data_IF_834611996957
#
_entry.id   IF_834611996957
#
_cell.length_a   1.000
_cell.length_b   1.000
_cell.length_c   1.000
_cell.angle_alpha   90.00
_cell.angle_beta   90.00
_cell.angle_gamma   90.00
#
_symmetry.space_group_name_H-M   'P 1'
#
loop_
_entity.id
_entity.type
_entity.pdbx_description
1 polymer ?
#
# COMPACT_ATOMS: atom_id res chain seq x y z
N UNK A 1 23.86 -5.39 19.82
CA UNK A 1 23.53 -7.08 20.05
C UNK A 1 22.81 -7.06 21.27
N UNK A 2 21.78 -7.63 20.60
CA UNK A 2 20.72 -8.13 21.48
C UNK A 2 20.50 -9.12 22.12
N UNK A 3 21.22 -9.62 23.26
CA UNK A 3 20.88 -10.97 24.03
C UNK A 3 19.56 -11.49 24.32
N UNK A 4 18.91 -11.31 23.87
CA UNK A 4 17.28 -12.37 23.83
C UNK A 4 17.14 -13.11 23.39
N UNK A 5 17.88 -13.38 22.07
CA UNK A 5 17.61 -14.64 21.30
C UNK A 5 18.36 -15.95 22.39
N UNK A 6 19.20 -15.32 22.67
CA UNK A 6 20.40 -16.45 23.60
C UNK A 6 19.86 -16.83 25.30
N UNK A 7 19.19 -15.47 25.30
CA UNK A 7 18.50 -15.45 26.62
C UNK A 7 17.24 -16.71 26.85
N UNK A 8 16.53 -16.24 25.49
CA UNK A 8 15.23 -17.25 25.38
C UNK A 8 15.51 -18.83 25.43
N UNK A 9 16.91 -19.19 24.38
CA UNK A 9 17.21 -20.67 23.94
C UNK A 9 17.63 -20.92 25.79
N UNK A 10 18.41 -20.47 26.35
CA UNK A 10 18.48 -20.92 27.92
C UNK A 10 17.94 -20.95 28.29
N UNK A 11 17.01 -20.24 28.56
CA UNK A 11 14.99 -20.30 29.25
C UNK A 11 14.84 -21.72 29.10
N UNK A 12 14.43 -21.75 27.28
CA UNK A 12 13.97 -22.98 27.05
C UNK A 12 14.34 -24.40 27.31
N UNK A 13 16.05 -24.22 27.49
CA UNK A 13 16.53 -25.43 27.52
C UNK A 13 16.97 -25.53 28.86
N UNK A 14 17.15 -24.56 29.80
CA UNK A 14 17.54 -24.82 31.29
C UNK A 14 16.59 -25.03 32.39
N UNK A 15 15.32 -24.63 32.20
CA UNK A 15 14.07 -25.38 33.07
C UNK A 15 13.46 -26.13 32.50
N UNK A 16 13.54 -26.57 31.25
CA UNK A 16 13.12 -28.39 32.00
C UNK A 16 14.00 -29.13 32.15
N UNK A 17 15.41 -28.75 31.97
CA UNK A 17 16.12 -29.56 32.81
C UNK A 17 16.19 -29.78 34.35
N UNK A 18 15.89 -28.94 34.75
CA UNK A 18 15.41 -28.11 36.07
C UNK A 18 14.49 -28.98 36.90
N UNK A 19 12.91 -29.15 36.08
CA UNK A 19 11.73 -29.44 36.43
C UNK A 19 11.82 -31.09 35.99
N UNK A 20 12.09 -32.03 36.78
CA UNK A 20 11.67 -33.25 36.83
C UNK A 20 10.68 -33.75 37.58
N UNK A 21 9.97 -34.79 36.36
CA UNK A 21 8.67 -35.66 35.83
C UNK A 21 7.59 -35.22 37.08
N UNK A 22 6.58 -34.64 36.07
CA UNK A 22 5.35 -34.59 36.82
C UNK A 22 4.29 -34.04 35.90
N UNK A 23 3.49 -33.63 36.39
CA UNK A 23 2.06 -32.94 35.32
C UNK A 23 2.63 -31.34 34.92
N UNK A 24 3.30 -30.27 36.36
CA UNK A 24 3.62 -29.39 36.09
C UNK A 24 4.94 -29.21 35.29
N UNK A 25 6.00 -30.39 34.95
CA UNK A 25 6.95 -29.86 34.03
C UNK A 25 6.36 -30.32 32.54
N UNK A 26 5.49 -30.80 32.67
CA UNK A 26 4.57 -30.78 30.52
C UNK A 26 3.94 -29.81 31.05
N UNK A 27 3.23 -29.27 31.70
CA UNK A 27 2.95 -27.94 31.31
C UNK A 27 3.62 -27.08 30.93
N UNK A 28 5.44 -26.93 31.77
CA UNK A 28 6.09 -25.69 31.61
C UNK A 28 6.55 -26.41 30.15
N UNK A 29 6.76 -27.33 29.68
CA UNK A 29 7.30 -28.00 28.16
C UNK A 29 6.28 -27.40 27.30
N UNK A 30 5.43 -27.73 27.66
CA UNK A 30 4.00 -26.72 26.40
C UNK A 30 4.40 -25.11 26.27
N UNK A 31 4.67 -24.67 27.41
CA UNK A 31 4.28 -23.48 27.60
C UNK A 31 5.62 -22.88 26.70
N UNK A 32 6.68 -23.48 26.54
CA UNK A 32 8.16 -23.20 26.16
C UNK A 32 8.33 -23.50 24.96
N UNK A 33 7.44 -24.84 24.75
CA UNK A 33 7.58 -24.99 23.18
C UNK A 33 6.89 -23.88 22.59
N UNK A 34 5.37 -23.42 22.70
CA UNK A 34 4.73 -22.73 22.64
C UNK A 34 5.38 -21.10 22.02
N UNK A 35 6.34 -20.66 23.67
CA UNK A 35 7.25 -19.09 23.18
C UNK A 35 8.22 -19.45 22.37
N UNK A 36 8.87 -20.73 22.15
CA UNK A 36 9.93 -20.61 21.38
C UNK A 36 9.18 -20.82 19.95
N UNK A 37 8.14 -21.35 19.88
CA UNK A 37 7.49 -21.40 18.30
C UNK A 37 7.11 -20.30 17.64
N UNK A 38 6.66 -19.31 18.76
CA UNK A 38 6.30 -18.20 18.57
C UNK A 38 6.65 -17.16 18.42
N UNK A 39 8.07 -17.48 18.66
CA UNK A 39 9.27 -16.47 18.90
C UNK A 39 9.89 -16.84 17.25
N UNK A 40 9.87 -17.99 16.58
CA UNK A 40 10.64 -18.31 15.60
C UNK A 40 9.60 -17.84 14.41
N UNK A 41 8.31 -17.80 14.72
CA UNK A 41 7.47 -17.15 13.85
C UNK A 41 7.80 -16.08 13.19
N UNK A 42 7.79 -15.10 14.88
CA UNK A 42 8.14 -14.06 14.45
C UNK A 42 9.51 -13.57 13.76
N UNK A 43 10.81 -13.97 13.98
CA UNK A 43 11.73 -14.37 13.32
C UNK A 43 11.80 -14.06 12.02
N UNK A 44 10.17 -15.45 11.53
CA UNK A 44 10.42 -14.74 9.52
C UNK A 44 9.94 -13.69 9.60
N UNK A 45 8.85 -13.54 10.16
CA UNK A 45 8.12 -12.30 9.52
C UNK A 45 8.89 -11.23 9.69
N UNK A 46 9.53 -11.00 10.67
CA UNK A 46 10.92 -9.33 10.74
C UNK A 46 11.93 -10.06 9.81
N UNK A 47 12.57 -11.03 9.34
CA UNK A 47 13.77 -11.55 8.49
C UNK A 47 12.87 -10.89 7.17
N UNK A 48 11.98 -11.73 7.06
CA UNK A 48 10.94 -11.01 6.14
C UNK A 48 10.73 -10.25 5.08
N UNK A 49 10.74 -9.06 6.06
CA UNK A 49 10.38 -7.89 6.45
C UNK A 49 11.79 -7.04 5.37
N UNK A 50 13.21 -7.89 5.64
CA UNK A 50 14.77 -7.36 5.70
C UNK A 50 15.21 -6.60 6.80
N UNK A 51 14.46 -6.44 7.82
CA UNK A 51 15.05 -6.62 9.53
C UNK A 51 15.30 -7.63 10.03
N UNK A 52 17.10 -7.89 9.78
CA UNK A 52 18.08 -8.63 10.10
C UNK A 52 18.20 -8.22 12.14
N UNK A 53 17.68 -7.21 12.47
CA UNK A 53 17.69 -7.55 13.88
C UNK A 53 17.15 -8.58 14.53
N UNK A 54 17.42 -8.69 15.67
CA UNK A 54 16.35 -10.45 16.53
C UNK A 54 15.70 -9.75 17.25
N UNK A 55 14.15 -10.40 17.08
CA UNK A 55 13.28 -9.74 17.68
C UNK A 55 13.14 -9.47 19.31
N UNK A 56 13.13 -8.51 20.06
CA UNK A 56 12.89 -8.25 21.22
C UNK A 56 12.26 -9.60 21.59
N UNK A 57 11.96 -9.94 23.07
CA UNK A 57 11.13 -10.75 23.80
C UNK A 57 9.75 -10.02 24.29
N UNK A 58 10.01 -8.97 24.76
CA UNK A 58 8.73 -8.36 25.00
C UNK A 58 7.72 -7.88 23.65
N UNK A 59 8.13 -7.90 22.57
CA UNK A 59 7.45 -7.97 21.47
C UNK A 59 6.97 -9.46 20.92
N UNK A 60 7.66 -10.76 21.17
CA UNK A 60 7.18 -11.87 21.30
C UNK A 60 6.12 -12.08 22.14
N UNK A 61 6.01 -11.83 23.32
CA UNK A 61 4.79 -12.25 23.89
C UNK A 61 3.82 -11.48 24.55
N UNK A 62 4.21 -9.80 23.85
CA UNK A 62 2.96 -8.78 23.93
C UNK A 62 1.76 -9.23 22.44
N UNK A 63 0.48 -10.21 22.41
CA UNK A 63 -0.31 -10.12 21.63
C UNK A 63 -0.36 -11.68 21.22
N UNK A 64 -1.42 -11.88 20.76
CA UNK A 64 -2.66 -13.25 20.37
C UNK A 64 -1.55 -14.41 19.10
N UNK A 65 -0.32 -14.42 19.53
CA UNK A 65 0.11 -15.58 18.76
C UNK A 65 0.16 -17.16 18.60
N UNK A 66 -0.91 -17.24 20.10
CA UNK A 66 -0.94 -18.68 19.96
C UNK A 66 -1.63 -19.69 18.86
N UNK A 67 -2.87 -18.84 18.26
CA UNK A 67 -3.03 -19.71 17.38
C UNK A 67 -1.94 -20.23 16.59
N UNK A 68 -1.12 -19.49 15.82
CA UNK A 68 0.13 -19.68 14.66
C UNK A 68 0.67 -20.72 15.22
N UNK A 69 0.48 -21.47 16.93
CA UNK A 69 1.44 -22.85 17.30
C UNK A 69 0.70 -23.63 16.61
N UNK A 70 -0.47 -23.38 17.29
CA UNK A 70 -1.93 -24.34 17.37
C UNK A 70 -1.50 -24.75 15.75
N UNK A 71 -2.32 -23.82 14.59
CA UNK A 71 -1.99 -24.16 13.17
C UNK A 71 -0.78 -24.83 13.05
N UNK A 72 0.18 -24.81 13.30
CA UNK A 72 2.18 -25.37 13.23
C UNK A 72 1.67 -26.53 13.63
N UNK A 73 1.03 -26.96 14.68
CA UNK A 73 0.93 -28.31 15.51
C UNK A 73 0.10 -28.75 14.38
N UNK A 74 -0.93 -28.44 14.16
CA UNK A 74 -2.23 -29.57 13.47
C UNK A 74 -1.07 -29.52 11.79
N UNK A 75 -0.86 -28.72 11.21
CA UNK A 75 0.13 -29.13 9.67
C UNK A 75 0.90 -30.30 9.94
N UNK A 76 1.48 -30.57 11.31
CA UNK A 76 2.74 -31.46 11.45
C UNK A 76 1.87 -33.11 11.67
N UNK A 77 0.72 -32.76 12.10
CA UNK A 77 -0.11 -33.59 12.72
C UNK A 77 -0.94 -33.92 11.49
N UNK A 78 -1.26 -33.08 10.09
CA UNK A 78 -1.58 -33.72 8.93
C UNK A 78 -0.80 -34.75 8.00
N UNK A 79 0.56 -33.81 7.82
CA UNK A 79 1.46 -34.73 7.40
C UNK A 79 2.00 -35.79 7.48
N UNK A 80 2.01 -36.03 9.30
CA UNK A 80 2.62 -36.79 9.90
C UNK A 80 1.53 -38.06 9.38
N UNK A 81 0.59 -37.87 9.47
CA UNK A 81 -0.59 -39.03 9.56
C UNK A 81 -0.70 -39.15 8.96
N UNK A 82 -0.51 -38.30 7.30
CA UNK A 82 -0.52 -38.45 5.87
C UNK A 82 0.22 -39.83 5.48
N UNK A 83 1.65 -39.46 5.95
CA UNK A 83 2.96 -40.39 5.45
C UNK A 83 2.70 -41.60 6.47
N UNK A 84 2.22 -42.00 7.96
CA UNK A 84 1.74 -42.81 8.75
C UNK A 84 0.64 -43.62 7.77
N UNK A 85 -0.65 -43.20 7.56
CA UNK A 85 -1.32 -43.76 6.76
C UNK A 85 -0.76 -44.51 5.34
N UNK A 86 -0.17 -43.53 4.94
CA UNK A 86 0.06 -44.07 3.86
C UNK A 86 1.22 -45.30 3.84
N UNK A 87 1.96 -45.27 4.71
CA UNK A 87 2.42 -46.26 5.49
C UNK A 87 2.22 -48.03 5.40
N UNK A 88 0.65 -47.48 6.79
CA UNK A 88 0.05 -48.79 6.56
C UNK A 88 -1.48 -48.98 5.72
N UNK A 89 -1.27 -48.43 4.64
CA UNK A 89 -2.31 -48.73 4.03
C UNK A 89 -1.87 -49.03 2.20
N UNK A 90 -1.08 -48.07 1.72
CA UNK A 90 -0.28 -48.20 0.59
C UNK A 90 0.84 -48.55 0.31
N UNK A 91 1.63 -49.25 1.79
CA UNK A 91 3.40 -49.89 1.55
C UNK A 91 4.06 -48.67 2.01
N UNK A 92 5.34 -48.85 1.98
CA UNK A 92 5.90 -48.35 2.72
C UNK A 92 7.14 -47.69 1.33
N UNK A 93 6.99 -48.21 0.70
CA UNK A 93 7.92 -47.33 -0.97
C UNK A 93 6.84 -46.27 -0.94
N UNK A 94 5.69 -46.29 -1.05
CA UNK A 94 4.65 -44.65 -1.48
C UNK A 94 4.89 -43.85 0.30
N UNK A 95 4.65 -44.42 0.81
CA UNK A 95 5.05 -43.86 2.25
C UNK A 95 6.41 -43.09 2.42
N UNK A 96 7.47 -43.65 1.42
CA UNK A 96 8.91 -43.16 1.35
C UNK A 96 8.87 -41.84 0.43
N UNK A 97 7.97 -41.79 -0.67
CA UNK A 97 7.61 -41.15 -1.61
C UNK A 97 6.99 -40.18 -1.19
N UNK A 98 6.32 -40.51 -0.11
CA UNK A 98 5.49 -39.14 -0.13
C UNK A 98 6.06 -38.27 1.61
N UNK A 99 6.98 -39.18 2.11
CA UNK A 99 7.81 -38.31 3.22
C UNK A 99 9.08 -37.48 2.14
N UNK A 100 9.52 -37.74 1.11
CA UNK A 100 10.39 -36.44 0.25
C UNK A 100 9.45 -35.67 -0.27
N UNK A 101 8.16 -35.41 -0.55
CA UNK A 101 7.47 -34.67 -1.01
C UNK A 101 7.37 -34.21 0.00
N UNK A 102 6.85 -34.44 1.24
CA UNK A 102 6.57 -33.67 2.30
C UNK A 102 7.50 -32.77 2.69
N UNK A 103 8.92 -33.08 2.89
CA UNK A 103 10.01 -32.84 3.26
C UNK A 103 10.35 -31.88 2.83
N UNK A 104 10.06 -31.41 1.36
CA UNK A 104 10.17 -30.40 -0.09
C UNK A 104 9.04 -29.45 0.66
N UNK A 105 8.15 -29.94 0.56
CA UNK A 105 6.90 -28.86 0.97
C UNK A 105 6.95 -28.15 2.18
N UNK A 106 7.22 -29.06 3.37
CA UNK A 106 7.48 -28.19 4.59
C UNK A 106 7.80 -26.91 4.92
N UNK A 107 9.05 -26.60 4.49
CA UNK A 107 9.46 -25.45 4.37
C UNK A 107 8.46 -24.35 3.91
N UNK A 108 7.99 -24.61 2.45
CA UNK A 108 6.81 -23.33 1.85
C UNK A 108 5.55 -23.47 2.81
N UNK A 109 5.10 -24.38 3.44
CA UNK A 109 3.83 -24.62 4.63
C UNK A 109 4.14 -23.51 5.26
N UNK A 110 5.52 -23.38 5.94
CA UNK A 110 5.88 -22.76 7.14
C UNK A 110 6.09 -21.86 6.83
N UNK A 111 6.60 -21.36 5.27
CA UNK A 111 6.52 -19.74 5.00
C UNK A 111 5.15 -18.93 4.28
N UNK A 112 4.29 -19.49 4.05
CA UNK A 112 2.73 -19.75 3.90
C UNK A 112 2.13 -18.83 5.69
N UNK A 113 2.48 -20.12 6.36
CA UNK A 113 1.53 -19.63 7.45
C UNK A 113 2.31 -18.55 8.32
N UNK A 114 3.61 -17.82 7.99
CA UNK A 114 4.32 -16.91 8.42
C UNK A 114 3.37 -16.07 8.00
N UNK A 115 3.17 -15.67 6.76
CA UNK A 115 3.27 -14.78 5.88
C UNK A 115 1.31 -14.68 5.95
N UNK A 116 0.56 -15.64 5.35
CA UNK A 116 -0.89 -15.73 5.07
C UNK A 116 -1.64 -15.66 6.84
N UNK A 117 -0.78 -16.23 7.92
CA UNK A 117 -1.26 -16.49 9.24
C UNK A 117 -2.74 -17.42 9.20
N UNK A 118 -3.06 -18.49 7.99
CA UNK A 118 -3.95 -19.15 7.70
C UNK A 118 -3.57 -20.00 7.55
N UNK A 119 -4.07 -21.09 8.21
CA UNK A 119 -3.67 -22.71 7.83
C UNK A 119 -4.03 -23.57 6.71
N UNK A 120 -5.22 -23.06 6.09
CA UNK A 120 -5.78 -23.53 4.82
C UNK A 120 -5.03 -23.48 3.86
N UNK A 121 -4.46 -21.72 3.78
CA UNK A 121 -3.46 -21.50 2.66
C UNK A 121 -2.21 -22.36 3.16
N UNK A 122 -1.82 -22.56 3.69
CA UNK A 122 -0.10 -23.44 4.12
C UNK A 122 -0.69 -24.81 3.96
N UNK A 123 -1.56 -25.32 3.73
CA UNK A 123 -1.95 -27.03 3.62
C UNK A 123 -2.09 -27.33 1.82
N UNK A 124 -2.61 -25.83 1.33
CA UNK A 124 -3.11 -26.16 -0.30
C UNK A 124 -2.08 -25.96 -0.94
N UNK A 125 -1.89 -27.44 -1.56
CA UNK A 125 -1.03 -27.83 -2.48
C UNK A 125 -0.75 -26.89 -3.51
N UNK A 126 -1.58 -26.01 -4.45
CA UNK A 126 -1.30 -25.07 -5.45
C UNK A 126 -0.30 -23.81 -5.21
N UNK A 127 -0.88 -23.36 -3.63
CA UNK A 127 0.04 -22.30 -3.41
C UNK A 127 1.42 -23.21 -2.95
N UNK A 128 1.57 -24.10 -2.04
CA UNK A 128 2.72 -24.55 -2.04
C UNK A 128 3.35 -24.62 -3.07
N UNK A 129 3.22 -25.59 -4.56
CA UNK A 129 3.42 -24.83 -4.92
C UNK A 129 3.90 -24.07 -6.29
N UNK A 130 3.16 -23.26 -5.82
CA UNK A 130 3.50 -21.94 -6.49
C UNK A 130 4.47 -20.97 -5.81
N UNK A 131 4.29 -21.28 -4.27
CA UNK A 131 5.89 -20.65 -4.07
C UNK A 131 7.60 -21.59 -4.10
N UNK A 132 6.97 -22.64 -4.55
CA UNK A 132 8.34 -23.54 -4.79
C UNK A 132 8.81 -23.01 -6.24
N UNK A 133 7.33 -22.87 -6.99
CA UNK A 133 7.94 -22.49 -8.58
C UNK A 133 8.24 -21.15 -8.36
N UNK A 134 7.50 -19.88 -7.49
CA UNK A 134 8.11 -18.37 -7.88
C UNK A 134 9.34 -18.20 -7.19
N UNK A 135 9.90 -19.12 -6.33
CA UNK A 135 10.89 -19.18 -5.97
C UNK A 135 12.70 -19.75 -7.33
N UNK A 136 12.05 -20.75 -7.51
CA UNK A 136 12.55 -21.40 -8.29
C UNK A 136 13.73 -22.68 -7.92
N UNK A 137 14.73 -23.19 -8.95
CA UNK A 137 15.53 -23.39 -8.76
C UNK A 137 16.41 -23.44 -7.34
N UNK A 138 16.65 -22.18 -7.03
CA UNK A 138 17.40 -21.72 -5.50
C UNK A 138 16.33 -22.24 -4.40
N UNK A 139 15.24 -22.49 -4.46
CA UNK A 139 14.35 -23.53 -3.57
C UNK A 139 14.73 -24.30 -3.12
N UNK A 140 15.34 -25.05 -3.94
CA UNK A 140 15.77 -26.56 -3.92
C UNK A 140 17.43 -26.52 -3.33
N UNK A 141 18.27 -25.38 -3.37
CA UNK A 141 19.25 -25.35 -2.58
C UNK A 141 19.16 -24.92 -1.13
N UNK A 142 17.69 -24.19 -1.00
CA UNK A 142 17.31 -24.17 0.55
C UNK A 142 17.38 -25.27 1.39
N UNK A 143 16.63 -26.11 0.43
CA UNK A 143 15.88 -26.90 0.46
C UNK A 143 17.15 -28.35 1.51
N UNK A 144 18.23 -28.08 0.42
CA UNK A 144 19.55 -29.22 0.59
C UNK A 144 20.30 -28.45 1.64
N UNK A 145 20.13 -27.15 2.07
CA UNK A 145 20.86 -26.28 3.14
C UNK A 145 20.50 -26.93 4.30
N UNK A 146 18.72 -26.81 4.40
CA UNK A 146 18.28 -27.19 5.37
C UNK A 146 18.17 -28.49 6.07
N UNK A 147 18.37 -29.82 5.26
CA UNK A 147 18.64 -30.99 5.32
C UNK A 147 19.89 -31.19 5.27
N UNK A 148 21.36 -30.57 5.64
CA UNK A 148 22.39 -30.75 5.74
C UNK A 148 22.73 -30.22 7.24
N UNK A 149 21.58 -28.76 7.81
CA UNK A 149 21.79 -28.61 8.67
C UNK A 149 20.67 -29.24 9.81
N UNK A 150 19.48 -29.89 9.18
CA UNK A 150 19.18 -31.29 10.24
C UNK A 150 20.38 -32.27 10.66
N UNK A 151 21.08 -32.90 9.50
CA UNK A 151 22.09 -33.75 9.41
C UNK A 151 22.70 -33.24 10.17
N UNK A 152 23.45 -32.14 10.19
CA UNK A 152 24.29 -31.97 11.03
C UNK A 152 24.20 -31.53 12.60
N UNK A 153 22.67 -30.95 13.18
CA UNK A 153 22.15 -31.08 14.51
C UNK A 153 22.21 -32.97 14.77
N UNK A 154 21.30 -33.61 14.21
CA UNK A 154 21.19 -35.23 14.31
C UNK A 154 23.05 -35.51 14.81
N UNK A 155 23.84 -35.30 13.79
CA UNK A 155 24.73 -35.70 14.72
C UNK A 155 25.96 -35.05 15.53
N UNK A 156 25.43 -33.85 15.77
CA UNK A 156 26.41 -33.09 17.18
C UNK A 156 25.34 -33.79 18.20
N UNK A 157 23.83 -34.14 18.15
CA UNK A 157 23.43 -34.69 19.16
C UNK A 157 23.75 -35.86 19.64
N UNK A 158 23.43 -36.95 18.45
CA UNK A 158 24.77 -37.83 18.52
C UNK A 158 26.09 -38.30 19.28
N UNK A 159 26.75 -37.76 19.05
CA UNK A 159 27.84 -37.07 19.73
C UNK A 159 27.77 -36.53 20.97
N UNK A 160 26.97 -35.76 21.12
CA UNK A 160 26.64 -34.91 22.62
C UNK A 160 26.29 -36.36 23.48
N UNK A 161 25.46 -37.20 23.23
CA UNK A 161 24.15 -38.26 23.92
C UNK A 161 25.07 -39.57 23.93
N UNK A 162 26.29 -39.57 23.19
CA UNK A 162 27.41 -40.55 23.59
C UNK A 162 28.52 -40.38 23.95
N UNK A 163 28.68 -39.03 24.45
CA UNK A 163 30.03 -38.63 24.78
C UNK A 163 29.96 -38.14 26.15
N UNK A 164 28.90 -37.51 26.78
CA UNK A 164 28.72 -36.70 27.90
C UNK A 164 27.66 -37.55 29.16
N UNK A 165 27.74 -36.77 30.15
CA UNK A 165 26.64 -37.64 30.97
C UNK A 165 25.09 -37.12 30.55
N UNK A 166 24.35 -38.00 31.05
CA UNK A 166 22.72 -37.48 30.65
C UNK A 166 22.26 -36.43 30.87
N UNK A 167 22.40 -35.93 31.90
CA UNK A 167 21.94 -34.53 32.41
C UNK A 167 22.98 -33.20 31.49
N UNK A 168 24.07 -33.19 31.19
CA UNK A 168 24.60 -32.31 30.62
C UNK A 168 24.21 -32.43 29.26
N UNK A 169 24.35 -33.56 28.68
CA UNK A 169 24.01 -33.91 27.38
C UNK A 169 22.67 -33.77 26.81
N UNK A 170 21.85 -33.57 27.51
CA UNK A 170 20.32 -33.12 27.70
C UNK A 170 20.12 -31.46 27.63
N UNK A 171 21.15 -30.72 27.97
CA UNK A 171 20.51 -29.64 28.23
C UNK A 171 21.65 -28.51 26.84
N UNK A 172 22.79 -29.21 26.21
CA UNK A 172 23.67 -28.73 25.25
C UNK A 172 22.73 -29.74 24.07
N UNK A 173 22.05 -30.58 24.02
CA UNK A 173 20.95 -31.12 22.50
C UNK A 173 19.74 -29.85 22.74
N UNK A 174 19.64 -29.94 24.02
CA UNK A 174 18.31 -28.56 23.92
C UNK A 174 18.78 -27.32 23.27
N UNK A 175 20.05 -26.99 23.88
CA UNK A 175 20.58 -25.72 22.99
C UNK A 175 21.38 -25.80 21.41
N UNK A 176 21.66 -26.93 21.55
CA UNK A 176 22.05 -26.82 19.62
C UNK A 176 20.50 -26.89 19.12
N UNK A 177 19.58 -27.66 19.34
CA UNK A 177 18.45 -27.92 18.93
C UNK A 177 17.80 -26.39 18.47
N UNK A 178 17.22 -25.49 19.68
CA UNK A 178 16.81 -24.21 19.80
C UNK A 178 17.71 -22.99 18.71
N UNK A 179 19.01 -23.69 19.07
CA UNK A 179 19.89 -22.49 18.12
C UNK A 179 19.78 -22.97 16.54
N UNK A 180 19.92 -24.60 15.95
CA UNK A 180 19.49 -24.32 14.69
C UNK A 180 18.51 -24.54 14.39
N UNK A 181 17.27 -24.76 15.05
CA UNK A 181 16.19 -23.93 14.70
C UNK A 181 16.00 -22.67 13.86
N UNK A 182 16.52 -21.69 14.59
CA UNK A 182 16.06 -20.29 14.58
C UNK A 182 17.15 -20.00 13.26
N UNK A 183 18.07 -20.68 13.29
CA UNK A 183 18.81 -20.74 12.01
C UNK A 183 17.98 -20.92 10.82
N UNK A 184 17.64 -22.08 10.57
CA UNK A 184 16.47 -22.40 9.84
C UNK A 184 15.48 -21.45 9.57
N UNK A 185 15.13 -20.95 10.41
CA UNK A 185 13.87 -20.23 10.57
C UNK A 185 14.24 -18.77 9.81
N UNK A 186 15.22 -18.27 10.25
CA UNK A 186 15.71 -16.83 9.76
C UNK A 186 16.38 -17.38 8.10
N UNK A 187 16.58 -18.15 8.14
CA UNK A 187 16.92 -18.68 6.46
C UNK A 187 15.69 -18.65 5.84
N UNK A 188 14.63 -19.17 6.18
CA UNK A 188 13.34 -18.87 5.43
C UNK A 188 12.92 -17.58 5.59
N UNK A 189 12.59 -16.41 6.36
CA UNK A 189 12.65 -15.52 6.28
C UNK A 189 13.42 -14.84 5.61
N UNK A 190 14.92 -14.99 5.33
CA UNK A 190 15.89 -14.45 3.89
C UNK A 190 15.43 -14.91 2.92
N UNK A 191 15.19 -16.06 2.44
CA UNK A 191 14.52 -16.35 1.13
C UNK A 191 13.14 -15.71 1.00
N UNK A 192 12.40 -15.70 2.00
CA UNK A 192 11.04 -14.88 1.76
C UNK A 192 11.60 -13.22 1.22
N UNK A 193 12.35 -12.63 1.70
CA UNK A 193 12.54 -11.50 1.61
C UNK A 193 13.31 -11.05 0.40
N UNK A 194 14.16 -11.95 -0.32
CA UNK A 194 14.98 -11.87 -1.37
C UNK A 194 14.30 -12.46 -2.47
N UNK A 195 13.15 -13.62 -1.99
CA UNK A 195 12.45 -13.37 -3.51
C UNK A 195 11.16 -12.67 -3.18
N UNK A 196 11.09 -11.69 -2.07
CA UNK A 196 9.70 -11.52 -1.95
C UNK A 196 8.80 -11.01 -3.03
N UNK A 197 9.85 -10.23 -4.33
CA UNK A 197 8.75 -9.43 -5.80
C UNK A 197 8.41 -10.96 -6.67
N UNK A 198 8.71 -11.84 -6.32
CA UNK A 198 8.06 -13.11 -6.97
C UNK A 198 7.45 -14.02 -6.47
N UNK A 199 7.27 -13.55 -5.07
CA UNK A 199 6.44 -14.64 -4.42
C UNK A 199 5.00 -13.71 -4.28
N UNK A 200 5.11 -12.59 -4.34
CA UNK A 200 3.90 -11.47 -4.26
C UNK A 200 2.89 -11.79 -6.08
N UNK A 201 3.44 -11.82 -6.55
CA UNK A 201 2.89 -12.72 -8.04
C UNK A 201 2.05 -13.97 -7.84
N UNK A 202 2.29 -14.70 -6.86
CA UNK A 202 2.18 -15.89 -6.79
C UNK A 202 1.28 -16.31 -5.62
N UNK A 203 1.62 -15.52 -4.47
CA UNK A 203 0.37 -15.67 -3.32
C UNK A 203 -0.58 -14.77 -3.94
N UNK A 204 -0.37 -13.30 -4.76
CA UNK A 204 -1.87 -12.82 -4.61
C UNK A 204 -2.59 -12.90 -5.83
N UNK A 205 -2.39 -14.24 -6.38
CA UNK A 205 -3.23 -14.33 -7.98
C UNK A 205 -4.68 -15.27 -7.40
N UNK A 206 -5.12 -15.16 -6.23
CA UNK A 206 -6.16 -15.76 -5.75
C UNK A 206 -6.51 -15.24 -4.52
N UNK A 207 -7.48 -14.36 -4.47
CA UNK A 207 -8.74 -13.37 -3.68
C UNK A 207 -8.54 -13.72 -1.77
N UNK A 208 -7.95 -12.74 -1.97
CA UNK A 208 -8.83 -11.81 -0.85
C UNK A 208 -7.61 -10.78 -0.22
N UNK A 209 -8.05 -9.36 -0.06
CA UNK A 209 -7.88 -7.80 0.29
C UNK A 209 -7.73 -8.13 1.94
N UNK A 210 -6.66 -8.30 2.61
CA UNK A 210 -6.95 -8.03 3.59
C UNK A 210 -5.69 -7.00 4.56
N UNK A 211 -6.21 -5.47 4.44
CA UNK A 211 -5.29 -4.70 5.31
C UNK A 211 -4.56 -4.75 6.32
N UNK A 212 -3.11 -4.38 5.89
CA UNK A 212 -2.10 -3.78 7.25
C UNK A 212 -1.40 -2.26 7.02
N UNK A 213 -1.29 -1.89 7.78
CA UNK A 213 -1.13 -0.33 6.96
C UNK A 213 0.49 0.07 7.34
N UNK A 214 1.57 -1.19 7.27
CA UNK A 214 3.03 -0.85 7.10
C UNK A 214 3.22 -1.49 5.84
N UNK A 215 2.75 -1.97 4.84
CA UNK A 215 3.00 -2.30 3.41
C UNK A 215 2.77 -1.47 2.16
N UNK A 216 2.27 -0.30 2.74
CA UNK A 216 2.08 0.80 1.81
C UNK A 216 3.08 1.16 1.15
N UNK A 217 4.22 1.25 1.80
CA UNK A 217 5.48 2.42 1.57
C UNK A 217 6.54 1.37 0.24
N UNK A 218 6.56 0.12 0.63
CA UNK A 218 7.60 -0.88 -0.05
C UNK A 218 6.48 -1.14 -1.31
N UNK A 219 5.31 -1.56 -0.73
CA UNK A 219 4.35 -1.71 -2.34
C UNK A 219 3.84 -0.48 -3.08
N UNK A 220 4.07 1.04 -2.96
CA UNK A 220 4.21 2.01 -3.77
C UNK A 220 5.51 2.03 -4.94
N UNK A 221 6.69 1.93 -3.92
CA UNK A 221 7.85 1.51 -5.09
C UNK A 221 7.56 0.71 -6.12
N UNK A 222 6.95 -0.83 -5.67
CA UNK A 222 6.94 -1.32 -6.73
C UNK A 222 5.35 -1.32 -7.63
N UNK A 223 4.89 -0.96 -7.41
CA UNK A 223 3.47 0.02 -7.98
C UNK A 223 4.39 0.74 -9.32
N UNK A 224 5.06 2.08 -8.74
CA UNK A 224 5.80 2.55 -9.62
C UNK A 224 6.55 2.41 -10.59
N UNK A 225 7.25 1.36 -10.03
CA UNK A 225 7.84 0.73 -11.00
C UNK A 225 7.35 -0.34 -11.87
N UNK A 226 5.88 -1.10 -11.58
CA UNK A 226 5.40 -1.60 -12.54
C UNK A 226 4.24 -1.08 -13.49
N UNK A 227 3.68 0.59 -12.73
CA UNK A 227 3.71 1.94 -13.91
C UNK A 227 4.96 2.52 -14.84
N UNK A 228 6.30 2.03 -14.71
CA UNK A 228 7.42 2.17 -15.52
C UNK A 228 7.46 0.89 -16.20
N UNK A 229 7.04 0.20 -16.32
CA UNK A 229 7.15 -1.01 -17.21
C UNK A 229 5.68 -0.78 -18.07
N UNK A 230 4.81 -0.93 -17.47
CA UNK A 230 3.70 -0.92 -18.32
C UNK A 230 3.65 0.45 -19.14
N UNK A 231 4.54 1.45 -18.53
CA UNK A 231 4.25 2.64 -19.82
C UNK A 231 5.50 2.04 -20.86
N UNK A 232 6.75 1.83 -20.35
CA UNK A 232 7.75 1.32 -21.76
C UNK A 232 7.22 0.44 -22.70
N UNK A 233 6.25 -0.60 -22.34
CA UNK A 233 5.24 -1.92 -23.32
C UNK A 233 4.25 -1.11 -23.52
N UNK A 234 4.40 -0.20 -23.58
CA UNK A 234 2.42 0.62 -24.39
C UNK A 234 1.49 0.17 -23.84
N UNK A 235 1.32 -0.20 -22.78
CA UNK A 235 0.41 -0.83 -21.80
C UNK A 235 -0.39 0.45 -21.40
N UNK A 236 -0.95 1.34 -21.63
CA UNK A 236 -1.66 2.38 -21.14
C UNK A 236 -2.62 2.26 -19.87
N UNK A 237 -4.04 1.38 -20.53
CA UNK A 237 -5.01 1.30 -19.29
C UNK A 237 -4.22 1.04 -18.46
N UNK A 238 -3.71 -0.17 -17.97
CA UNK A 238 -2.65 -0.75 -16.91
C UNK A 238 -1.92 0.20 -15.88
N UNK A 239 -0.93 1.18 -16.97
CA UNK A 239 -0.72 2.69 -16.08
C UNK A 239 -1.42 3.38 -15.22
N UNK A 240 -2.70 3.34 -16.45
CA UNK A 240 -3.69 4.62 -15.36
C UNK A 240 -4.91 4.05 -14.53
N UNK A 241 -4.63 2.42 -14.77
CA UNK A 241 -5.21 1.67 -13.60
C UNK A 241 -4.37 2.09 -12.13
N UNK A 242 -3.19 1.61 -12.09
CA UNK A 242 -2.61 1.51 -11.39
C UNK A 242 -2.04 2.71 -10.61
N UNK A 243 -1.94 3.66 -11.13
CA UNK A 243 -1.90 5.42 -10.78
C UNK A 243 -3.48 6.14 -10.22
N UNK A 244 -4.33 5.46 -10.60
CA UNK A 244 -5.71 5.75 -10.22
C UNK A 244 -5.51 4.60 -8.75
N UNK A 245 -5.50 3.56 -8.45
CA UNK A 245 -5.06 2.96 -7.44
C UNK A 245 -3.88 3.86 -6.29
N UNK A 246 -3.43 3.87 -6.88
CA UNK A 246 -2.38 4.61 -5.40
C UNK A 246 -3.22 6.25 -5.73
N UNK A 247 -3.43 6.75 -6.11
CA UNK A 247 -4.12 8.25 -6.15
C UNK A 247 -5.12 7.82 -5.12
N UNK A 248 -5.84 6.83 -5.19
CA UNK A 248 -7.40 6.56 -4.14
C UNK A 248 -6.68 5.61 -2.69
N UNK A 249 -5.26 5.87 -2.52
CA UNK A 249 -4.61 5.37 -1.36
C UNK A 249 -4.03 6.57 -1.01
N UNK A 250 -3.25 7.39 -1.69
CA UNK A 250 -3.19 8.70 -1.50
C UNK A 250 -3.63 9.88 -2.00
N UNK A 251 -4.44 10.28 -1.50
CA UNK A 251 -4.86 11.71 -2.08
C UNK A 251 -4.46 12.99 -2.19
N UNK A 252 -3.48 12.72 -1.37
CA UNK A 252 -2.35 14.37 -1.21
C UNK A 252 -1.08 14.01 -2.23
N UNK A 253 -1.13 12.83 -2.71
CA UNK A 253 0.27 12.93 -3.15
C UNK A 253 0.35 13.28 -4.76
N UNK A 254 0.75 14.61 -4.74
CA UNK A 254 0.76 15.47 -5.84
C UNK A 254 1.36 15.04 -7.12
N UNK A 255 2.63 14.27 -7.13
CA UNK A 255 3.27 13.76 -7.91
C UNK A 255 2.71 12.29 -8.51
N UNK A 256 2.10 11.51 -8.12
CA UNK A 256 1.31 10.71 -8.50
C UNK A 256 0.45 11.83 -9.33
N UNK A 257 -0.86 12.20 -8.83
CA UNK A 257 -1.52 13.28 -9.12
C UNK A 257 -1.42 13.65 -10.75
N UNK A 258 -0.29 14.16 -10.50
CA UNK A 258 0.54 15.13 -11.97
C UNK A 258 0.99 13.63 -13.25
N UNK A 259 1.59 12.91 -12.31
CA UNK A 259 1.63 11.87 -13.33
C UNK A 259 0.47 11.27 -13.98
N UNK A 260 -0.48 10.83 -13.49
CA UNK A 260 -1.90 10.88 -13.66
C UNK A 260 -2.46 11.31 -14.59
N UNK A 261 -2.24 13.07 -14.80
CA UNK A 261 -3.17 13.76 -15.30
C UNK A 261 -2.34 14.22 -16.66
N UNK A 262 -1.02 13.50 -16.79
CA UNK A 262 -0.21 13.94 -17.77
C UNK A 262 -0.80 12.61 -18.55
N UNK A 263 -0.89 11.22 -18.21
CA UNK A 263 -1.55 10.03 -18.95
C UNK A 263 -2.86 10.41 -19.58
N UNK A 264 -3.34 10.65 -18.65
CA UNK A 264 -4.82 10.96 -18.61
C UNK A 264 -4.89 11.92 -20.39
N UNK A 265 -4.15 12.56 -20.68
CA UNK A 265 -4.05 13.82 -21.48
C UNK A 265 -3.98 12.87 -22.66
N UNK A 266 -2.42 12.31 -21.97
CA UNK A 266 -1.84 11.74 -23.84
C UNK A 266 -2.82 10.43 -24.28
N UNK A 267 -3.77 9.71 -23.51
CA UNK A 267 -4.02 8.83 -23.64
C UNK A 267 -5.96 9.02 -24.31
N UNK A 268 -5.99 10.38 -24.12
CA UNK A 268 -7.57 11.19 -24.24
C UNK A 268 -8.64 9.95 -23.46
N UNK A 269 -8.30 9.90 -22.51
CA UNK A 269 -9.31 9.02 -21.17
C UNK A 269 -9.87 10.55 -20.26
N UNK A 270 -10.65 11.06 -21.55
CA UNK A 270 -11.96 12.14 -20.60
C UNK A 270 -12.67 11.61 -19.71
N UNK A 271 -13.05 10.31 -19.74
CA UNK A 271 -14.14 9.79 -18.92
C UNK A 271 -13.47 9.72 -17.52
N UNK A 272 -12.23 9.19 -17.64
CA UNK A 272 -11.58 8.78 -15.76
C UNK A 272 -11.64 10.35 -15.90
N UNK A 273 -11.03 11.22 -16.63
CA UNK A 273 -10.50 12.87 -16.13
C UNK A 273 -11.83 13.71 -15.81
N UNK A 274 -13.03 13.53 -16.32
CA UNK A 274 -14.70 13.93 -15.85
C UNK A 274 -14.48 13.53 -14.26
N UNK A 275 -14.13 12.27 -13.97
CA UNK A 275 -14.12 11.97 -12.55
C UNK A 275 -13.50 12.51 -11.78
N UNK A 276 -12.28 12.62 -11.95
CA UNK A 276 -11.39 13.06 -11.35
C UNK A 276 -10.53 15.03 -11.64
N UNK A 277 -11.77 15.37 -12.07
CA UNK A 277 -11.47 16.95 -12.47
C UNK A 277 -10.84 17.45 -11.78
N UNK A 278 -11.76 17.61 -10.59
CA UNK A 278 -11.52 18.40 -9.22
C UNK A 278 -10.53 18.36 -8.52
N UNK A 279 -9.72 17.43 -8.39
CA UNK A 279 -8.39 16.85 -8.03
C UNK A 279 -7.18 17.57 -8.50
N UNK A 280 -7.67 17.35 -9.50
CA UNK A 280 -6.27 18.16 -10.85
C UNK A 280 -6.54 19.11 -11.34
N UNK A 281 -7.44 19.73 -10.87
CA UNK A 281 -7.65 21.39 -11.45
C UNK A 281 -7.31 22.06 -10.17
N UNK A 282 -7.54 21.69 -8.57
CA UNK A 282 -6.66 22.01 -7.76
C UNK A 282 -5.05 22.19 -7.98
N UNK A 283 -4.95 21.13 -7.65
CA UNK A 283 -3.32 20.83 -8.21
C UNK A 283 -2.16 22.04 -9.32
N UNK A 284 -3.61 21.78 -10.05
CA UNK A 284 -2.87 22.87 -11.51
C UNK A 284 -2.81 24.37 -11.19
N UNK A 285 -4.15 25.30 -10.34
CA UNK A 285 -4.41 26.14 -9.74
C UNK A 285 -2.74 26.57 -8.69
N UNK A 286 -2.84 25.62 -7.89
CA UNK A 286 -2.06 25.67 -6.78
C UNK A 286 -0.45 25.79 -7.09
N UNK A 287 -0.42 24.80 -8.46
CA UNK A 287 1.28 24.78 -9.33
C UNK A 287 1.08 26.54 -10.44
N UNK A 288 0.09 27.29 -10.57
CA UNK A 288 0.05 28.28 -11.55
C UNK A 288 -0.24 27.40 -12.86
N UNK A 289 -0.30 26.44 -13.35
CA UNK A 289 0.21 25.11 -14.96
C UNK A 289 -1.23 26.06 -15.80
N UNK A 290 -1.20 27.39 -15.69
CA UNK A 290 -2.32 27.77 -16.88
C UNK A 290 -2.33 27.24 -17.69
N UNK A 291 -2.04 26.63 -19.14
CA UNK A 291 -1.57 26.41 -20.15
C UNK A 291 -2.39 24.89 -20.22
N UNK A 292 -2.26 24.11 -19.09
CA UNK A 292 -2.78 22.70 -18.97
C UNK A 292 -4.38 22.72 -18.31
N UNK A 293 -4.38 23.84 -17.64
CA UNK A 293 -5.58 24.11 -17.23
C UNK A 293 -6.64 24.04 -18.22
N UNK A 294 -6.50 25.21 -19.27
CA UNK A 294 -7.16 25.91 -20.34
C UNK A 294 -7.24 24.60 -21.47
N UNK A 295 -6.11 23.55 -21.70
CA UNK A 295 -6.35 22.40 -22.21
C UNK A 295 -6.84 21.26 -21.69
N UNK A 296 -7.15 21.22 -20.62
CA UNK A 296 -7.88 20.25 -19.61
C UNK A 296 -9.55 20.36 -19.84
N UNK A 297 -9.57 22.12 -19.55
CA UNK A 297 -11.01 22.24 -19.91
C UNK A 297 -11.78 22.45 -20.77
N UNK A 298 -11.21 22.97 -21.60
CA UNK A 298 -11.43 22.63 -23.27
C UNK A 298 -11.54 21.24 -23.54
N UNK A 299 -11.15 20.38 -23.59
CA UNK A 299 -10.93 19.06 -24.03
C UNK A 299 -12.22 18.47 -23.22
N UNK A 300 -12.84 18.48 -21.88
CA UNK A 300 -13.38 18.64 -20.30
C UNK A 300 -15.15 18.50 -21.41
N UNK A 301 -15.18 19.96 -22.04
CA UNK A 301 -16.24 20.69 -22.33
C UNK A 301 -16.65 20.37 -23.91
N UNK A 302 -15.56 19.88 -24.80
CA UNK A 302 -15.61 19.58 -25.92
C UNK A 302 -16.58 18.25 -25.67
N UNK A 303 -16.39 17.42 -24.89
CA UNK A 303 -17.11 15.82 -24.63
C UNK A 303 -18.20 16.18 -24.17
N UNK A 304 -18.27 16.80 -22.73
CA UNK A 304 -19.26 17.12 -21.86
C UNK A 304 -19.68 19.07 -22.11
N UNK A 305 -20.69 19.20 -22.45
CA UNK A 305 -20.85 20.30 -22.43
C UNK A 305 -21.15 21.15 -21.60
N UNK A 306 -22.47 20.26 -20.68
CA UNK A 306 -23.01 20.48 -19.25
C UNK A 306 -21.40 20.36 -18.59
N UNK A 307 -20.17 20.53 -18.50
CA UNK A 307 -18.95 20.31 -17.65
C UNK A 307 -19.51 21.43 -16.64
N UNK A 308 -19.18 21.07 -15.32
CA UNK A 308 -19.17 21.97 -14.17
C UNK A 308 -18.35 21.88 -13.37
N UNK A 309 -17.53 22.86 -12.52
CA UNK A 309 -16.61 22.82 -11.44
C UNK A 309 -17.13 22.99 -10.00
N UNK A 310 -16.77 21.75 -9.47
CA UNK A 310 -17.78 21.76 -8.10
C UNK A 310 -17.84 22.13 -6.81
N UNK A 311 -16.36 22.77 -7.02
CA UNK A 311 -16.00 23.43 -6.22
C UNK A 311 -15.67 25.00 -6.16
N UNK A 312 -16.38 25.90 -5.10
CA UNK A 312 -16.90 27.28 -5.26
C UNK A 312 -14.90 28.07 -5.53
N UNK A 313 -14.24 27.87 -4.30
CA UNK A 313 -13.21 28.61 -4.85
C UNK A 313 -12.11 27.99 -5.76
N UNK A 314 -11.99 26.68 -6.26
CA UNK A 314 -11.42 26.30 -7.27
C UNK A 314 -12.05 27.07 -8.42
N UNK A 315 -13.67 27.09 -8.52
CA UNK A 315 -13.93 28.16 -10.00
C UNK A 315 -13.34 29.56 -9.61
N UNK A 316 -13.63 30.02 -8.47
CA UNK A 316 -12.66 31.24 -8.71
C UNK A 316 -11.61 31.85 -9.28
N UNK A 317 -10.72 30.63 -8.56
CA UNK A 317 -9.13 30.72 -8.70
C UNK A 317 -8.83 30.64 -10.13
N UNK A 318 -9.57 29.74 -10.94
CA UNK A 318 -9.18 28.98 -12.22
C UNK A 318 -9.52 30.33 -12.72
N UNK A 319 -10.83 31.12 -12.55
CA UNK A 319 -11.43 32.19 -13.59
C UNK A 319 -10.24 32.94 -12.95
N UNK A 320 -9.97 33.77 -12.10
CA UNK A 320 -9.42 34.54 -11.80
C UNK A 320 -7.60 34.44 -12.86
N UNK A 321 -7.36 33.26 -13.13
CA UNK A 321 -6.33 32.59 -13.51
C UNK A 321 -6.54 32.73 -15.24
N UNK A 322 -7.58 32.46 -15.45
CA UNK A 322 -8.00 32.65 -17.26
C UNK A 322 -8.07 34.11 -17.40
N UNK A 323 -8.99 35.13 -16.24
CA UNK A 323 -8.90 36.47 -16.45
C UNK A 323 -7.59 37.20 -17.15
N UNK A 324 -5.90 36.63 -16.44
CA UNK A 324 -4.49 37.30 -16.49
C UNK A 324 -4.37 36.60 -17.93
N UNK A 325 -4.65 34.72 -18.21
CA UNK A 325 -4.11 34.71 -19.56
C UNK A 325 -4.89 35.03 -20.67
N UNK A 326 -6.02 35.95 -20.82
CA UNK A 326 -6.87 36.20 -21.29
C UNK A 326 -7.97 35.83 -22.19
N UNK A 327 -8.48 34.29 -21.38
CA UNK A 327 -9.12 33.50 -22.08
C UNK A 327 -10.68 33.51 -21.41
N UNK A 328 -11.03 34.95 -21.54
CA UNK A 328 -12.31 35.89 -20.92
C UNK A 328 -13.69 34.53 -21.48
N UNK A 329 -13.46 33.60 -22.73
CA UNK A 329 -14.55 33.01 -22.68
C UNK A 329 -15.00 31.59 -22.31
N UNK A 330 -13.71 30.82 -21.92
CA UNK A 330 -13.42 30.08 -21.04
C UNK A 330 -13.27 30.69 -19.25
N UNK A 331 -13.64 32.00 -19.22
CA UNK A 331 -13.42 32.32 -17.55
C UNK A 331 -14.95 32.12 -17.78
N UNK A 332 -15.85 32.67 -18.20
CA UNK A 332 -17.35 32.80 -18.45
C UNK A 332 -17.75 31.56 -18.67
N UNK A 333 -17.40 30.64 -19.10
CA UNK A 333 -17.93 29.15 -18.79
C UNK A 333 -17.94 28.37 -17.71
N UNK A 334 -16.75 28.85 -17.06
CA UNK A 334 -16.20 28.08 -15.43
C UNK A 334 -17.46 28.56 -14.76
N UNK A 335 -17.75 30.01 -14.51
CA UNK A 335 -18.40 30.90 -13.83
C UNK A 335 -19.87 30.85 -14.05
N UNK A 336 -20.38 29.93 -15.47
CA UNK A 336 -21.54 30.02 -15.53
C UNK A 336 -22.32 29.46 -14.49
N UNK A 337 -23.59 29.61 -14.14
CA UNK A 337 -24.49 29.49 -12.99
C UNK A 337 -23.76 29.33 -11.45
N UNK A 338 -22.47 29.94 -11.57
CA UNK A 338 -21.73 30.38 -10.17
C UNK A 338 -22.76 30.24 -9.01
N UNK A 339 -23.60 31.81 -9.30
CA UNK A 339 -24.37 31.79 -7.61
C UNK A 339 -25.43 30.75 -8.05
N UNK A 340 -26.20 30.16 -8.40
CA UNK A 340 -27.01 29.22 -8.68
C UNK A 340 -26.54 28.17 -7.93
N UNK A 341 -25.31 27.95 -8.28
CA UNK A 341 -24.91 26.05 -7.98
C UNK A 341 -24.03 26.39 -6.72
N UNK A 342 -24.55 27.91 -5.91
CA UNK A 342 -23.36 27.94 -4.52
C UNK A 342 -24.21 29.52 -4.07
N UNK A 343 -25.01 28.74 -3.78
CA UNK A 343 -25.87 30.16 -2.79
C UNK A 343 -25.27 30.76 -1.67
N UNK A 344 -24.56 29.92 -0.88
CA UNK A 344 -23.80 30.54 0.27
C UNK A 344 -22.11 30.57 0.58
N UNK A 345 -21.40 30.07 -1.00
CA UNK A 345 -20.17 30.45 -1.43
C UNK A 345 -19.54 31.69 -1.25
N UNK A 346 -18.39 31.84 -0.68
CA UNK A 346 -17.46 32.50 -0.69
C UNK A 346 -16.70 33.02 -1.97
N UNK A 347 -17.03 33.98 -1.50
CA UNK A 347 -16.66 35.27 -2.98
C UNK A 347 -17.59 35.55 -4.51
N UNK A 348 -18.86 35.35 -4.18
CA UNK A 348 -19.91 35.49 -4.71
C UNK A 348 -19.97 37.43 -5.33
N UNK A 349 -19.57 38.40 -4.47
CA UNK A 349 -19.77 39.62 -5.29
C UNK A 349 -18.19 39.55 -6.16
N UNK A 350 -17.41 38.97 -5.65
CA UNK A 350 -16.20 38.59 -6.51
C UNK A 350 -16.35 38.42 -7.95
N UNK A 351 -17.01 36.78 -7.88
CA UNK A 351 -16.94 36.51 -9.31
C UNK A 351 -17.76 37.15 -10.08
N UNK A 352 -18.99 37.70 -9.97
CA UNK A 352 -19.69 38.79 -10.65
C UNK A 352 -19.10 40.38 -11.30
N UNK A 353 -18.38 40.16 -10.20
CA UNK A 353 -17.30 41.48 -10.68
C UNK A 353 -15.90 41.27 -11.48
N UNK A 354 -15.66 40.16 -11.44
CA UNK A 354 -14.38 39.46 -12.55
C UNK A 354 -15.90 39.19 -13.53
N UNK A 355 -16.48 38.74 -13.71
CA UNK A 355 -17.89 38.54 -14.99
C UNK A 355 -18.02 39.60 -15.41
N UNK A 356 -17.67 40.88 -15.67
CA UNK A 356 -18.06 41.85 -15.41
C UNK A 356 -16.72 42.68 -16.26
N UNK A 357 -15.76 42.86 -15.51
CA UNK A 357 -14.68 43.01 -15.81
C UNK A 357 -14.22 42.21 -17.81
N UNK A 358 -14.09 40.80 -17.51
CA UNK A 358 -14.33 40.24 -18.64
C UNK A 358 -15.33 40.22 -19.83
N UNK A 359 -16.35 41.07 -19.54
CA UNK A 359 -17.48 41.24 -21.00
C UNK A 359 -16.94 42.69 -20.92
N UNK A 360 -16.27 43.47 -20.31
CA UNK A 360 -16.10 44.51 -20.39
C UNK A 360 -14.82 44.51 -21.00
N UNK A 361 -13.65 44.66 -20.61
CA UNK A 361 -12.26 44.18 -20.94
C UNK A 361 -12.00 43.47 -21.97
N UNK A 362 -12.26 42.10 -22.10
CA UNK A 362 -12.10 40.91 -23.26
C UNK A 362 -13.12 40.88 -24.24
N UNK A 363 -14.47 41.12 -24.47
CA UNK A 363 -15.57 40.93 -24.95
C UNK A 363 -15.96 42.03 -25.45
N UNK A 364 -15.20 43.08 -25.03
CA UNK A 364 -15.81 44.30 -25.59
C UNK A 364 -17.52 44.68 -25.66
N UNK A 365 -17.85 44.12 -24.20
CA UNK A 365 -19.65 43.94 -24.16
C UNK A 365 -19.79 44.71 -23.24
N UNK A 366 -19.87 46.22 -23.33
CA UNK A 366 -20.21 47.32 -22.06
C UNK A 366 -21.70 47.23 -21.36
N UNK A 367 -22.22 46.39 -22.60
CA UNK A 367 -23.99 46.93 -22.31
C UNK A 367 -24.12 45.46 -21.44
N UNK A 368 -23.46 44.52 -21.29
CA UNK A 368 -23.54 42.82 -20.70
C UNK A 368 -22.90 43.31 -19.08
N UNK A 369 -21.57 43.83 -19.30
CA UNK A 369 -20.77 44.38 -18.20
C UNK A 369 -21.70 45.24 -17.08
N UNK A 370 -21.95 46.56 -17.74
CA UNK A 370 -23.16 46.89 -17.07
C UNK A 370 -24.42 46.57 -16.27
N UNK A 371 -24.47 45.51 -16.85
CA UNK A 371 -25.94 44.38 -16.25
C UNK A 371 -25.36 43.50 -15.01
N UNK A 372 -24.00 42.80 -15.16
CA UNK A 372 -23.75 42.60 -14.13
C UNK A 372 -23.21 43.55 -13.21
N UNK A 373 -22.59 44.74 -13.07
CA UNK A 373 -22.44 45.98 -12.09
C UNK A 373 -23.63 46.04 -11.56
N UNK A 374 -24.96 46.48 -12.36
CA UNK A 374 -26.17 46.94 -11.29
C UNK A 374 -26.76 45.67 -10.26
N UNK A 375 -25.96 43.99 -11.10
CA UNK A 375 -26.46 43.13 -10.51
C UNK A 375 -25.80 43.30 -8.77
N UNK A 376 -24.70 43.41 -9.19
CA UNK A 376 -23.85 43.28 -7.84
C UNK A 376 -24.33 44.80 -6.74
N UNK A 377 -24.64 45.61 -7.35
CA UNK A 377 -25.01 46.51 -6.25
C UNK A 377 -26.26 46.76 -5.54
N UNK A 378 -26.98 45.92 -6.54
CA UNK A 378 -28.48 45.57 -5.71
C UNK A 378 -28.23 44.51 -4.53
N UNK A 379 -27.60 43.60 -5.05
CA UNK A 379 -27.59 42.13 -4.49
C UNK A 379 -26.58 41.90 -3.15
N UNK A 380 -25.61 42.82 -2.65
CA UNK A 380 -24.35 42.63 -2.27
C UNK A 380 -24.30 44.18 -1.67
N UNK A 381 -25.00 44.61 -1.35
CA UNK A 381 -24.70 46.20 -1.43
C UNK A 381 -24.55 46.70 -0.12
N UNK A 382 -24.20 45.63 1.18
CA UNK A 382 -22.76 45.55 2.20
C UNK A 382 -21.31 45.37 1.81
N UNK A 383 -21.24 44.68 0.74
CA UNK A 383 -19.58 44.43 0.29
C UNK A 383 -18.75 45.90 -0.57
N UNK A 384 -17.74 45.75 0.02
CA UNK A 384 -16.66 46.54 0.19
C UNK A 384 -17.11 46.80 -1.79
N UNK A 385 -17.22 45.80 -2.61
CA UNK A 385 -17.20 45.91 -3.46
C UNK A 385 -17.94 46.31 -4.32
N UNK A 386 -19.30 46.50 -4.01
CA UNK A 386 -20.71 46.68 -4.81
C UNK A 386 -20.35 49.06 -4.18
N UNK A 387 -19.56 49.02 -3.39
CA UNK A 387 -19.18 50.90 -3.27
C UNK A 387 -18.34 51.05 -4.02
N UNK A 388 -17.46 50.61 -4.69
CA UNK A 388 -17.01 50.86 -6.16
C UNK A 388 -17.62 50.71 -7.49
N UNK A 389 -18.79 50.03 -7.33
CA UNK A 389 -19.53 49.67 -8.47
C UNK A 389 -20.03 51.34 -9.31
N UNK A 390 -20.46 52.33 -8.74
CA UNK A 390 -20.53 53.95 -9.29
C UNK A 390 -19.35 54.51 -9.93
N UNK A 391 -18.24 54.49 -9.82
CA UNK A 391 -17.27 54.90 -9.77
C UNK A 391 -16.79 53.83 -11.52
N UNK A 392 -16.96 52.16 -11.20
CA UNK A 392 -16.91 51.69 -12.63
C UNK A 392 -17.79 52.00 -13.52
N UNK A 393 -18.68 52.14 -13.15
CA UNK A 393 -19.55 52.72 -14.25
C UNK A 393 -19.43 53.79 -15.00
N UNK A 394 -18.36 54.51 -14.33
CA UNK A 394 -18.34 56.15 -15.26
C UNK A 394 -16.99 55.19 -16.01
N UNK A 395 -16.44 55.15 -15.60
CA UNK A 395 -15.30 54.39 -16.18
C UNK A 395 -15.68 53.47 -17.65
N UNK A 396 -16.50 52.46 -17.19
CA UNK A 396 -17.03 52.15 -18.22
C UNK A 396 -17.43 52.57 -19.59
N UNK A 397 -18.10 53.77 -19.31
CA UNK A 397 -18.70 54.95 -19.93
C UNK A 397 -17.83 55.49 -20.74
N UNK A 398 -16.29 56.33 -19.93
CA UNK A 398 -15.30 56.70 -20.72
C UNK A 398 -14.83 56.09 -21.51
N UNK A 399 -14.36 54.94 -20.59
CA UNK A 399 -13.23 53.97 -21.54
C UNK A 399 -13.43 52.89 -22.01
N UNK A 400 -14.61 52.73 -22.37
CA UNK A 400 -15.40 51.43 -22.40
C UNK A 400 -14.75 50.00 -21.77
N UNK A 401 -13.65 50.09 -20.73
CA UNK A 401 -13.11 49.25 -19.90
C UNK A 401 -13.35 49.54 -18.47
N UNK A 402 -13.24 48.08 -17.87
CA UNK A 402 -12.92 48.31 -16.24
C UNK A 402 -11.42 48.29 -16.09
N UNK A 403 -11.26 48.77 -14.69
CA UNK A 403 -9.49 49.06 -13.79
C UNK A 403 -9.18 47.25 -13.56
N UNK A 404 -8.33 46.78 -13.88
CA UNK A 404 -7.67 45.38 -13.63
C UNK A 404 -8.07 44.89 -12.10
N UNK A 405 -7.89 44.04 -11.75
CA UNK A 405 -8.16 43.45 -10.58
C UNK A 405 -7.05 43.35 -10.16
N UNK A 406 -6.60 44.20 -8.70
CA UNK A 406 -5.96 44.39 -7.85
C UNK A 406 -5.06 43.07 -7.34
N UNK A 407 -3.96 42.62 -7.63
CA UNK A 407 -3.36 41.16 -7.30
C UNK A 407 -3.06 41.43 -6.03
N UNK A 408 -3.32 40.81 -5.05
CA UNK A 408 -3.29 40.31 -3.88
C UNK A 408 -2.59 38.85 -3.94
N UNK A 409 -1.07 38.75 -4.04
CA UNK A 409 -0.47 37.95 -3.34
C UNK A 409 -0.67 37.15 -1.68
N UNK A 410 -1.11 36.19 -1.67
CA UNK A 410 -1.41 35.55 -0.60
C UNK A 410 -0.50 34.23 -0.29
#
# INVERSE_FOLDING_TARGET
>A
MSRDPIVLIAICTLLPAIFNQGFLALIILIVLVCAQTKYMYLVIEQSARGDLKPPTLKEAFMGGGLMLVIQQTLIFIIFGGLVFAANMWLGSGIAMLLLILILIGLPASIMLLATEHEITQALDPSRILGVVGAIGWPYFVMCGYLILLMLGLGAVQEFVVTRFNPSLAYTITGFTSSYFMLVIFCMMGYVLYQYQPRLGGAIHSSQHEVHKPDLAQKNEKQSLIEIDIALKDGRYDLAIESLTNLFSRKPYDKVTLDRLFKLLMLTGRWDVLDKKSLPVLKLLVETGRIREIRQMLRGLYSKREKFEVRDPEAAYHIAQSLYHAGDYRLLLRVLQGYGQRFKDAPHQAEVIMLSARALANGLHNGPKAKQYLMYLAKNFSQDDLAAQVPELLEHLKKDGRLPDPKVSFG
#
